data_IF_079271223933
#
_entry.id   IF_079271223933
#
_cell.length_a   1.000
_cell.length_b   1.000
_cell.length_c   1.000
_cell.angle_alpha   90.00
_cell.angle_beta   90.00
_cell.angle_gamma   90.00
#
_symmetry.space_group_name_H-M   'P 1'
#
loop_
_entity.id
_entity.type
_entity.pdbx_description
1 polymer ?
#
# COMPACT_ATOMS: atom_id res chain seq x y z
N UNK A 1 -0.88 -12.83 16.99
CA UNK A 1 -1.80 -12.24 17.47
C UNK A 1 -1.90 -10.61 16.31
N UNK A 2 -2.33 -10.11 15.89
CA UNK A 2 -2.37 -8.92 14.53
C UNK A 2 -2.80 -7.72 15.38
N UNK A 3 -2.16 -6.57 15.32
CA UNK A 3 -2.09 -5.51 15.72
C UNK A 3 -3.17 -4.69 14.63
N UNK A 4 -4.52 -4.32 14.84
CA UNK A 4 -5.17 -3.34 14.23
C UNK A 4 -4.31 -1.75 14.11
N UNK A 5 -4.33 -2.08 12.35
CA UNK A 5 -3.80 -0.80 11.51
C UNK A 5 -4.76 0.33 11.95
N UNK A 6 -4.70 1.43 12.64
CA UNK A 6 -5.39 2.62 13.32
C UNK A 6 -4.99 3.92 12.83
N UNK A 7 -4.10 3.85 12.13
CA UNK A 7 -2.76 5.34 11.86
C UNK A 7 -2.33 4.47 10.49
N UNK A 8 -2.30 5.92 9.87
CA UNK A 8 -0.80 5.66 8.39
C UNK A 8 0.17 5.26 8.65
N UNK A 9 0.51 4.46 7.87
CA UNK A 9 2.21 3.75 8.83
C UNK A 9 2.92 4.55 7.65
N UNK A 10 4.31 4.78 7.37
CA UNK A 10 5.05 5.23 6.20
C UNK A 10 6.23 4.49 6.74
N UNK A 11 7.17 4.05 5.50
CA UNK A 11 8.73 3.28 5.31
C UNK A 11 8.57 3.26 3.88
N UNK A 12 9.89 3.78 4.39
CA UNK A 12 11.10 3.84 2.70
C UNK A 12 11.54 2.33 2.82
N UNK A 13 11.15 2.26 1.54
CA UNK A 13 11.88 1.19 0.91
C UNK A 13 12.55 1.60 -0.89
N UNK A 14 13.87 0.47 -0.89
CA UNK A 14 14.38 0.53 -2.14
C UNK A 14 13.77 -0.35 -3.50
N UNK A 15 13.23 -0.13 -4.17
CA UNK A 15 12.88 -1.09 -5.47
C UNK A 15 13.93 -0.50 -6.41
N UNK A 16 14.56 -1.62 -7.13
CA UNK A 16 15.70 -1.36 -8.08
C UNK A 16 16.84 -0.40 -8.08
N UNK A 17 17.43 -0.08 -6.52
CA UNK A 17 18.07 1.17 -6.45
C UNK A 17 17.25 2.08 -6.33
N UNK A 18 15.93 2.29 -6.10
CA UNK A 18 15.27 3.65 -6.46
C UNK A 18 14.88 4.08 -5.06
N UNK A 19 14.63 4.82 -4.26
CA UNK A 19 13.90 5.15 -3.08
C UNK A 19 12.74 5.29 -3.48
N UNK A 20 11.43 5.04 -2.60
CA UNK A 20 10.50 5.04 -2.46
C UNK A 20 9.86 4.80 -1.04
N UNK A 21 8.36 5.48 -0.82
CA UNK A 21 7.62 6.12 0.41
C UNK A 21 6.22 5.14 0.14
N UNK A 22 6.55 4.38 1.38
CA UNK A 22 5.57 3.34 1.45
C UNK A 22 4.67 4.04 2.27
N UNK A 23 3.08 4.14 2.32
CA UNK A 23 2.25 4.27 2.83
C UNK A 23 0.81 3.05 2.96
N UNK A 24 0.98 2.73 4.45
CA UNK A 24 -0.10 1.77 4.43
C UNK A 24 -1.25 2.53 5.39
N UNK A 25 -2.82 2.32 5.00
CA UNK A 25 -3.33 2.59 6.32
C UNK A 25 -4.34 2.03 5.61
N UNK A 26 -6.07 2.15 7.00
CA UNK A 26 -6.89 1.45 7.11
C UNK A 26 -7.98 1.45 5.35
N UNK A 27 -7.49 2.34 4.86
CA UNK A 27 -8.12 2.35 3.74
C UNK A 27 -7.38 1.98 2.49
N UNK A 28 -5.99 1.65 2.26
CA UNK A 28 -5.53 1.18 1.69
C UNK A 28 -4.17 1.40 1.71
N UNK A 29 -2.94 1.55 0.32
CA UNK A 29 -1.86 1.70 0.46
C UNK A 29 -1.66 3.06 -0.70
N UNK A 30 -0.02 3.22 -0.65
CA UNK A 30 0.18 4.43 -1.49
C UNK A 30 1.95 4.22 -1.65
N UNK A 31 2.02 3.92 -2.56
CA UNK A 31 3.57 3.94 -3.22
C UNK A 31 4.36 5.31 -4.02
N UNK A 32 5.00 5.48 -3.46
CA UNK A 32 5.43 6.77 -4.32
C UNK A 32 6.67 6.92 -4.18
N UNK A 33 7.20 7.40 -5.51
CA UNK A 33 9.06 7.34 -5.46
C UNK A 33 9.18 8.69 -5.09
N UNK A 34 10.24 8.88 -4.05
CA UNK A 34 11.24 10.38 -3.89
C UNK A 34 11.23 10.90 -5.14
N UNK A 35 10.84 11.90 -4.98
CA UNK A 35 11.18 12.89 -5.80
C UNK A 35 10.42 13.15 -6.65
N UNK A 36 9.36 12.49 -6.70
CA UNK A 36 8.12 12.59 -7.74
C UNK A 36 6.97 12.80 -7.04
N UNK A 37 6.20 13.45 -7.83
CA UNK A 37 4.68 13.69 -7.24
C UNK A 37 3.46 12.58 -7.76
N UNK A 38 3.80 11.80 -8.59
CA UNK A 38 2.90 10.40 -8.86
C UNK A 38 3.53 9.24 -8.37
N UNK A 39 2.23 8.84 -8.01
CA UNK A 39 2.64 7.37 -7.58
C UNK A 39 1.62 6.04 -7.84
N UNK A 40 1.62 5.27 -7.17
CA UNK A 40 0.78 4.07 -6.96
C UNK A 40 -0.40 4.52 -5.41
N UNK A 41 -1.48 4.19 -6.23
CA UNK A 41 -2.79 4.73 -4.45
C UNK A 41 -3.90 3.30 -4.76
N UNK A 42 -3.72 2.26 -4.00
CA UNK A 42 -4.23 1.39 -4.29
C UNK A 42 -5.01 1.01 -3.07
N UNK A 43 -6.55 1.02 -3.28
CA UNK A 43 -7.48 0.67 -2.04
C UNK A 43 -7.17 -0.53 -1.81
N UNK A 44 -7.80 -1.76 -0.72
CA UNK A 44 -7.66 -2.67 0.13
C UNK A 44 -8.58 -3.54 -0.75
N UNK A 45 -9.42 -3.35 -1.64
CA UNK A 45 -10.23 -3.75 -2.52
C UNK A 45 -9.31 -4.25 -3.75
N UNK A 46 -8.74 -3.06 -4.79
CA UNK A 46 -8.03 -3.28 -5.79
C UNK A 46 -6.71 -4.48 -5.39
N UNK A 47 -6.22 -4.38 -3.80
CA UNK A 47 -5.04 -5.29 -4.07
C UNK A 47 -5.74 -7.02 -3.90
N UNK A 48 -7.00 -6.91 -2.73
CA UNK A 48 -7.30 -7.83 -3.37
C UNK A 48 -7.77 -8.75 -4.51
N UNK A 49 -8.06 -8.03 -5.52
CA UNK A 49 -8.60 -7.90 -6.90
C UNK A 49 -9.78 -7.50 -7.22
N UNK A 50 -10.37 -7.34 -8.45
CA UNK A 50 -11.68 -7.19 -9.04
C UNK A 50 -12.58 -8.46 -8.71
N UNK A 51 -12.04 -9.54 -8.42
CA UNK A 51 -13.24 -10.63 -8.25
C UNK A 51 -12.55 -11.65 -7.59
N UNK A 52 -12.51 -11.15 -5.90
CA UNK A 52 -12.38 -11.83 -5.25
C UNK A 52 -13.33 -12.20 -4.71
N UNK A 53 -14.64 -12.20 -5.00
CA UNK A 53 -15.66 -13.21 -4.87
C UNK A 53 -15.44 -14.60 -4.47
N UNK A 54 -14.22 -15.15 -5.36
CA UNK A 54 -13.58 -16.39 -5.00
C UNK A 54 -12.94 -16.62 -4.02
N UNK A 55 -12.67 -15.79 -3.09
CA UNK A 55 -11.56 -15.35 -1.98
C UNK A 55 -12.27 -15.62 -0.73
N UNK A 56 -12.45 -16.81 -0.16
CA UNK A 56 -12.55 -17.06 1.48
C UNK A 56 -12.15 -17.04 2.12
N UNK A 57 -11.13 -15.89 1.98
CA UNK A 57 -10.10 -15.37 2.81
C UNK A 57 -9.58 -16.16 3.69
#
# INVERSE_FOLDING_TARGET
MTTKLDRPLKREIMIDDKPFTLTIDAGGLKLVEKGRRNGIELTWKQVLGPDTGANPG
#
